data_IF_828732412652
#
_entry.id   IF_828732412652
#
_cell.length_a   1.000
_cell.length_b   1.000
_cell.length_c   1.000
_cell.angle_alpha   90.00
_cell.angle_beta   90.00
_cell.angle_gamma   90.00
#
_symmetry.space_group_name_H-M   'P 1'
#
loop_
_entity.id
_entity.type
_entity.pdbx_description
1 polymer ?
#
# COMPACT_ATOMS: atom_id res chain seq x y z
N UNK A 1 -77.48 -41.39 7.08
CA UNK A 1 -76.99 -40.04 8.22
C UNK A 1 -75.37 -40.58 8.34
N UNK A 2 -74.88 -41.83 8.19
CA UNK A 2 -73.67 -42.36 9.13
C UNK A 2 -72.47 -41.84 7.74
N UNK A 3 -72.90 -41.89 6.46
CA UNK A 3 -71.91 -41.76 5.65
C UNK A 3 -71.52 -40.39 4.85
N UNK A 4 -72.59 -39.13 4.82
CA UNK A 4 -72.41 -37.98 5.46
C UNK A 4 -71.26 -37.17 6.67
N UNK A 5 -71.49 -38.18 7.32
CA UNK A 5 -70.62 -38.08 8.52
C UNK A 5 -68.97 -38.52 8.11
N UNK A 6 -69.01 -39.52 8.24
CA UNK A 6 -68.06 -40.09 7.27
C UNK A 6 -67.09 -39.21 6.36
N UNK A 7 -68.11 -38.71 5.04
CA UNK A 7 -67.41 -37.60 3.90
C UNK A 7 -66.92 -36.23 4.84
N UNK A 8 -67.91 -35.92 6.02
CA UNK A 8 -67.82 -34.69 6.96
C UNK A 8 -65.93 -34.75 7.35
N UNK A 9 -65.84 -36.62 8.13
CA UNK A 9 -64.70 -36.25 8.91
C UNK A 9 -63.05 -36.24 8.34
N UNK A 10 -63.81 -37.25 6.52
CA UNK A 10 -62.61 -36.95 5.66
C UNK A 10 -62.57 -35.68 4.91
N UNK A 11 -63.29 -34.67 4.85
CA UNK A 11 -62.86 -33.77 4.35
C UNK A 11 -62.49 -32.05 5.75
N UNK A 12 -62.70 -32.89 6.29
CA UNK A 12 -62.16 -31.99 7.75
C UNK A 12 -60.38 -32.57 7.81
N UNK A 13 -60.30 -33.79 7.61
CA UNK A 13 -58.95 -34.22 7.94
C UNK A 13 -58.19 -33.39 6.54
N UNK A 14 -58.30 -33.51 5.55
CA UNK A 14 -57.63 -33.05 4.20
C UNK A 14 -57.70 -31.81 4.53
N UNK A 15 -58.76 -31.17 4.77
CA UNK A 15 -58.48 -29.48 4.93
C UNK A 15 -57.61 -28.58 6.33
N UNK A 16 -57.02 -30.16 7.52
CA UNK A 16 -56.25 -30.07 8.48
C UNK A 16 -54.87 -30.49 7.51
N UNK A 17 -54.84 -31.05 6.63
CA UNK A 17 -53.51 -31.58 5.71
C UNK A 17 -52.86 -30.39 5.15
N UNK A 18 -54.17 -30.04 4.49
CA UNK A 18 -53.35 -28.84 3.63
C UNK A 18 -53.26 -28.04 4.01
N UNK A 19 -53.59 -27.57 5.06
CA UNK A 19 -53.63 -26.22 6.30
C UNK A 19 -51.66 -26.37 6.89
N UNK A 20 -51.44 -27.61 7.16
CA UNK A 20 -50.39 -27.79 7.71
C UNK A 20 -48.69 -27.92 6.15
N UNK A 21 -49.77 -28.01 5.01
CA UNK A 21 -48.42 -27.76 4.28
C UNK A 21 -48.77 -26.89 3.58
N UNK A 22 -49.35 -25.89 3.50
CA UNK A 22 -49.85 -24.49 3.47
C UNK A 22 -48.62 -23.78 4.67
N UNK A 23 -48.53 -24.04 5.60
CA UNK A 23 -47.80 -23.37 6.85
C UNK A 23 -46.34 -24.31 6.41
N UNK A 24 -46.48 -25.20 6.39
CA UNK A 24 -44.51 -25.54 5.87
C UNK A 24 -44.02 -24.84 5.07
N UNK A 25 -45.10 -24.50 3.38
CA UNK A 25 -44.89 -23.53 2.22
C UNK A 25 -44.55 -22.49 2.89
N UNK A 26 -45.14 -21.72 3.49
CA UNK A 26 -44.93 -19.99 4.00
C UNK A 26 -43.79 -20.30 5.27
N UNK A 27 -43.27 -21.13 5.62
CA UNK A 27 -42.44 -21.14 6.83
C UNK A 27 -40.81 -21.60 5.57
N UNK A 28 -40.91 -22.33 4.62
CA UNK A 28 -39.83 -22.27 3.64
C UNK A 28 -39.78 -21.21 2.98
N UNK A 29 -40.91 -20.29 2.47
CA UNK A 29 -40.70 -19.16 1.97
C UNK A 29 -39.97 -17.80 2.56
N UNK A 30 -40.32 -18.08 3.92
CA UNK A 30 -39.64 -17.16 5.26
C UNK A 30 -37.89 -17.57 5.01
N UNK A 31 -37.93 -18.57 5.22
CA UNK A 31 -36.30 -18.62 5.54
C UNK A 31 -35.96 -18.42 4.15
N UNK A 32 -36.26 -18.95 2.98
CA UNK A 32 -35.81 -18.13 1.55
C UNK A 32 -35.46 -17.08 1.36
N UNK A 33 -36.55 -16.12 1.82
CA UNK A 33 -36.33 -14.72 2.11
C UNK A 33 -35.54 -13.87 2.84
N UNK A 34 -35.06 -14.72 4.05
CA UNK A 34 -34.26 -14.53 5.12
C UNK A 34 -32.55 -14.66 4.32
N UNK A 35 -32.48 -15.89 3.85
CA UNK A 35 -31.63 -16.32 3.22
C UNK A 35 -30.95 -14.89 2.02
N UNK A 36 -31.81 -14.90 1.43
CA UNK A 36 -31.96 -14.09 0.18
C UNK A 36 -31.64 -12.53 0.34
N UNK A 37 -32.01 -11.50 1.68
CA UNK A 37 -31.81 -10.46 2.20
C UNK A 37 -30.34 -10.87 3.06
N UNK A 38 -29.81 -12.06 3.41
CA UNK A 38 -28.91 -11.96 3.98
C UNK A 38 -27.70 -11.94 3.12
N UNK A 39 -27.90 -12.65 1.62
CA UNK A 39 -27.08 -12.66 0.56
C UNK A 39 -26.93 -10.80 -0.62
N UNK A 40 -27.80 -10.78 -0.21
CA UNK A 40 -28.07 -9.32 -0.64
C UNK A 40 -27.21 -7.98 0.36
N UNK A 41 -27.26 -8.61 1.66
CA UNK A 41 -26.20 -7.91 2.45
C UNK A 41 -24.70 -8.07 2.38
N UNK A 42 -24.45 -9.48 1.93
CA UNK A 42 -23.10 -9.55 1.63
C UNK A 42 -22.33 -9.01 0.55
N UNK A 43 -23.66 -8.72 -0.74
CA UNK A 43 -23.24 -7.84 -2.13
C UNK A 43 -23.08 -6.98 -1.87
N UNK A 44 -23.86 -6.25 -1.11
CA UNK A 44 -23.64 -4.82 -0.40
C UNK A 44 -22.21 -4.06 0.63
N UNK A 45 -21.95 -5.27 1.04
CA UNK A 45 -20.67 -5.14 2.23
C UNK A 45 -19.81 -5.15 1.51
N UNK A 46 -19.45 -6.54 0.23
CA UNK A 46 -18.71 -6.56 -1.09
C UNK A 46 -18.03 -5.48 -1.90
N UNK A 47 -19.78 -4.68 -2.22
CA UNK A 47 -19.22 -3.53 -3.02
C UNK A 47 -18.77 -2.06 -2.44
N UNK A 48 -18.87 -2.20 -0.99
CA UNK A 48 -18.45 -0.98 -0.35
C UNK A 48 -16.61 -1.23 -0.23
N UNK A 49 -16.46 -2.63 0.17
CA UNK A 49 -15.21 -2.75 -0.12
C UNK A 49 -14.20 -2.88 -0.90
N UNK A 50 -14.95 -3.22 -2.36
CA UNK A 50 -14.13 -2.99 -3.81
C UNK A 50 -14.71 -1.32 -4.20
N UNK A 51 -14.81 -0.56 -3.29
CA UNK A 51 -14.89 1.27 -3.80
C UNK A 51 -13.87 1.41 -2.68
N UNK A 52 -13.96 0.96 -1.33
CA UNK A 52 -12.85 1.39 -1.10
C UNK A 52 -11.49 0.87 -1.47
N UNK A 53 -11.41 -0.03 -1.99
CA UNK A 53 -10.34 -0.97 -2.11
C UNK A 53 -9.53 0.01 -3.62
N UNK A 54 -10.95 0.43 -4.49
CA UNK A 54 -10.72 1.36 -5.83
C UNK A 54 -10.01 2.53 -5.46
N UNK A 55 -10.63 3.27 -4.37
CA UNK A 55 -10.40 4.79 -3.72
C UNK A 55 -8.64 4.36 -3.28
N UNK A 56 -7.95 3.14 -2.79
CA UNK A 56 -6.55 2.86 -2.01
C UNK A 56 -5.98 3.06 -3.42
N UNK A 57 -5.95 2.33 -4.51
CA UNK A 57 -5.39 2.17 -5.65
C UNK A 57 -5.37 3.28 -6.40
N UNK A 58 -6.29 4.19 -6.45
CA UNK A 58 -6.05 5.63 -7.12
C UNK A 58 -5.07 6.73 -6.19
N UNK A 59 -5.16 6.55 -5.10
CA UNK A 59 -4.19 6.96 -4.09
C UNK A 59 -2.88 6.92 -4.44
N UNK A 60 -2.60 5.08 -4.33
CA UNK A 60 -1.67 4.81 -4.67
C UNK A 60 -1.04 4.88 -5.84
N UNK A 61 -1.70 5.14 -7.01
CA UNK A 61 -1.36 5.71 -8.28
C UNK A 61 -0.64 7.16 -7.88
N UNK A 62 -1.47 8.22 -7.62
CA UNK A 62 -1.04 9.26 -7.44
C UNK A 62 0.24 9.57 -6.91
N UNK A 63 0.43 9.01 -6.10
CA UNK A 63 1.83 8.68 -5.15
C UNK A 63 3.50 8.17 -5.88
N UNK A 64 2.42 7.53 -6.57
CA UNK A 64 3.57 6.78 -7.52
C UNK A 64 4.03 7.98 -8.64
N UNK A 65 3.05 8.61 -8.95
CA UNK A 65 3.28 9.67 -10.22
C UNK A 65 3.95 10.80 -9.39
N UNK A 66 3.32 10.73 -8.11
CA UNK A 66 4.26 12.47 -7.69
C UNK A 66 5.51 12.33 -6.72
N UNK A 67 6.12 10.98 -6.97
CA UNK A 67 7.19 10.29 -6.62
C UNK A 67 8.26 10.33 -7.45
N UNK A 68 7.86 10.12 -9.27
CA UNK A 68 8.43 9.31 -9.78
C UNK A 68 8.81 11.15 -10.70
N UNK A 69 7.82 11.96 -10.66
CA UNK A 69 8.04 13.19 -10.85
C UNK A 69 8.98 14.32 -10.03
N UNK A 70 8.92 14.28 -8.87
CA UNK A 70 10.17 14.26 -7.44
C UNK A 70 11.44 13.96 -7.80
N UNK A 71 11.78 12.74 -8.18
CA UNK A 71 12.87 12.06 -8.37
C UNK A 71 13.63 12.32 -10.04
N UNK A 72 12.25 12.59 -11.03
CA UNK A 72 12.82 13.56 -12.16
C UNK A 72 13.22 14.61 -11.86
N UNK A 73 12.98 15.68 -10.97
CA UNK A 73 13.22 16.75 -10.53
C UNK A 73 14.60 17.39 -9.76
N UNK A 74 14.85 16.01 -9.15
CA UNK A 74 16.31 15.69 -8.35
C UNK A 74 17.22 15.03 -9.25
N UNK A 75 16.89 14.10 -10.17
CA UNK A 75 18.12 14.02 -11.68
C UNK A 75 18.26 15.06 -11.91
N UNK A 76 16.88 16.03 -12.40
CA UNK A 76 17.54 17.13 -13.55
C UNK A 76 18.54 18.32 -12.44
N UNK A 77 17.95 18.33 -11.41
CA UNK A 77 18.75 19.50 -10.62
C UNK A 77 20.25 18.60 -9.88
N UNK A 78 20.46 17.54 -10.11
CA UNK A 78 21.76 16.91 -9.97
C UNK A 78 22.59 17.10 -11.10
N UNK A 79 22.62 16.69 -12.71
CA UNK A 79 22.76 16.78 -13.79
C UNK A 79 23.38 18.73 -13.78
N UNK A 80 22.13 19.47 -13.91
CA UNK A 80 22.67 21.17 -13.65
C UNK A 80 23.50 21.17 -12.53
N UNK A 81 23.92 20.93 -11.74
CA UNK A 81 24.83 21.48 -10.45
C UNK A 81 25.64 20.51 -11.23
N UNK A 82 26.17 18.95 -11.74
CA UNK A 82 27.05 18.89 -12.56
C UNK A 82 27.61 19.52 -14.13
N UNK A 83 26.95 20.20 -14.34
CA UNK A 83 27.53 20.71 -15.90
C UNK A 83 27.71 22.58 -15.02
N UNK A 84 27.23 22.99 -14.41
CA UNK A 84 27.80 23.97 -13.37
C UNK A 84 29.04 24.05 -12.94
N UNK A 85 29.67 22.95 -12.56
CA UNK A 85 31.27 22.35 -11.71
C UNK A 85 31.94 22.21 -12.69
N UNK A 86 31.17 21.52 -13.61
CA UNK A 86 32.46 21.66 -14.85
C UNK A 86 32.55 22.83 -15.51
N UNK A 87 31.85 23.85 -15.48
CA UNK A 87 31.66 25.05 -16.14
C UNK A 87 33.25 26.42 -15.24
N UNK A 88 32.65 25.84 -13.75
CA UNK A 88 33.52 26.77 -13.02
C UNK A 88 35.05 25.84 -12.70
N UNK A 89 34.91 24.56 -12.81
CA UNK A 89 36.70 24.25 -13.28
C UNK A 89 37.27 24.34 -14.46
N UNK A 90 36.24 24.58 -15.85
CA UNK A 90 36.87 25.27 -17.02
C UNK A 90 36.99 26.61 -16.96
N UNK A 91 36.37 27.34 -16.06
CA UNK A 91 36.74 28.96 -15.76
C UNK A 91 37.83 29.44 -14.83
N UNK A 92 38.85 28.19 -13.95
CA UNK A 92 39.30 28.05 -13.34
C UNK A 92 41.02 27.66 -14.00
N UNK A 93 40.48 26.72 -14.80
CA UNK A 93 41.70 26.02 -15.98
C UNK A 93 42.41 27.10 -16.65
N UNK A 94 41.03 28.51 -16.94
CA UNK A 94 41.36 28.93 -18.06
C UNK A 94 42.25 30.45 -17.90
N UNK A 95 41.76 31.05 -15.57
CA UNK A 95 42.58 31.80 -15.52
C UNK A 95 43.86 31.61 -14.82
N UNK A 96 44.27 30.15 -14.50
CA UNK A 96 45.36 29.34 -14.03
C UNK A 96 46.56 29.44 -15.21
N UNK A 97 45.88 29.34 -16.52
CA UNK A 97 46.87 29.81 -17.85
C UNK A 97 46.75 31.19 -18.47
N UNK A 98 46.46 32.30 -17.84
CA UNK A 98 45.86 33.82 -18.09
C UNK A 98 47.42 34.23 -17.27
N UNK A 99 47.65 33.40 -15.73
CA UNK A 99 48.62 33.65 -14.60
C UNK A 99 49.57 33.50 -15.55
N UNK A 100 49.77 31.60 -16.43
CA UNK A 100 51.28 31.90 -16.53
C UNK A 100 51.69 32.17 -17.64
N UNK A 101 50.95 33.16 -18.22
CA UNK A 101 51.20 33.39 -19.37
C UNK A 101 51.54 34.75 -19.29
N UNK A 102 51.47 35.02 -18.10
CA UNK A 102 52.72 36.95 -17.65
C UNK A 102 53.71 36.78 -17.25
N UNK A 103 54.44 35.04 -16.82
CA UNK A 103 55.48 34.88 -16.59
C UNK A 103 56.87 34.49 -17.53
N UNK A 104 56.25 34.49 -18.98
CA UNK A 104 57.29 34.58 -19.96
C UNK A 104 58.43 35.92 -20.14
N UNK A 105 59.85 35.48 -19.39
CA UNK A 105 60.91 36.31 -19.84
C UNK A 105 62.10 35.84 -19.58
N UNK A 106 62.48 34.34 -20.71
CA UNK A 106 63.80 34.20 -20.55
C UNK A 106 63.70 32.55 -21.43
N UNK A 107 64.46 32.36 -22.58
CA UNK A 107 64.25 30.84 -22.91
C UNK A 107 65.08 29.86 -22.73
N UNK A 108 64.90 29.02 -22.70
CA UNK A 108 66.22 27.70 -23.31
C UNK A 108 65.63 26.63 -24.11
N UNK A 109 65.54 26.32 -25.09
CA UNK A 109 65.45 24.95 -25.82
C UNK A 109 66.21 23.62 -25.86
N UNK A 110 65.25 22.70 -26.64
CA UNK A 110 65.18 21.28 -25.86
C UNK A 110 66.43 20.40 -26.15
N UNK A 111 66.79 19.21 -25.88
CA UNK A 111 66.42 17.67 -26.30
C UNK A 111 67.06 16.36 -25.35
N UNK A 112 67.11 15.25 -25.76
CA UNK A 112 65.68 14.94 -25.82
C UNK A 112 65.89 13.17 -24.82
N UNK A 113 65.06 12.60 -24.60
CA UNK A 113 64.61 11.20 -24.67
C UNK A 113 65.31 10.23 -22.88
N UNK A 114 64.24 9.57 -22.98
CA UNK A 114 64.50 8.11 -22.33
C UNK A 114 64.47 8.31 -20.39
N UNK A 115 64.13 7.83 -19.52
CA UNK A 115 63.63 6.56 -19.18
C UNK A 115 62.28 6.30 -19.05
N UNK A 116 61.42 4.85 -18.96
CA UNK A 116 60.21 4.45 -19.11
C UNK A 116 59.99 3.32 -17.79
N UNK A 117 59.16 4.34 -16.87
CA UNK A 117 58.72 3.67 -15.81
C UNK A 117 56.69 3.37 -15.45
N UNK A 118 56.52 2.17 -16.05
CA UNK A 118 55.09 2.19 -15.70
C UNK A 118 54.44 1.79 -13.88
N UNK A 119 53.27 1.81 -13.29
CA UNK A 119 52.25 1.14 -13.70
C UNK A 119 50.57 2.20 -13.51
N UNK A 120 49.77 1.55 -13.54
CA UNK A 120 49.18 0.53 -14.23
C UNK A 120 47.66 1.46 -14.52
N UNK A 121 47.36 1.05 -15.54
CA UNK A 121 45.74 1.77 -16.41
C UNK A 121 44.32 1.46 -15.34
N UNK A 122 44.08 2.11 -14.91
CA UNK A 122 42.38 2.43 -14.19
C UNK A 122 41.65 2.33 -15.34
N UNK A 123 40.93 1.37 -16.01
CA UNK A 123 39.85 1.61 -16.88
C UNK A 123 38.76 1.86 -16.33
N UNK A 124 38.02 2.73 -17.03
CA UNK A 124 36.93 3.56 -16.59
C UNK A 124 36.04 2.21 -17.22
N UNK A 125 34.94 1.83 -16.39
CA UNK A 125 33.92 1.05 -16.55
C UNK A 125 32.95 1.82 -16.99
N UNK A 126 32.57 1.51 -18.61
CA UNK A 126 31.50 2.38 -19.06
C UNK A 126 30.51 1.46 -19.05
N UNK A 127 29.51 1.71 -18.11
CA UNK A 127 27.91 1.62 -17.39
C UNK A 127 27.39 1.39 -19.39
N UNK A 128 27.52 0.33 -20.26
CA UNK A 128 26.88 0.34 -21.14
C UNK A 128 25.61 -0.32 -20.76
N UNK A 129 24.28 0.26 -21.55
CA UNK A 129 22.77 0.63 -21.09
C UNK A 129 22.46 -0.70 -22.57
N UNK A 130 21.87 -1.64 -22.19
CA UNK A 130 21.09 -2.64 -22.96
C UNK A 130 20.32 -3.65 -22.53
N UNK A 131 19.03 -2.90 -22.07
CA UNK A 131 17.57 -3.99 -22.77
C UNK A 131 18.10 -5.21 -23.84
N UNK A 132 17.52 -5.93 -22.70
CA UNK A 132 15.87 -7.72 -23.53
C UNK A 132 16.45 -8.52 -22.99
N UNK A 133 15.35 -8.76 -22.52
CA UNK A 133 14.74 -10.58 -22.86
C UNK A 133 14.42 -11.41 -21.96
N UNK A 134 13.14 -11.74 -21.96
CA UNK A 134 12.85 -12.81 -21.04
C UNK A 134 13.42 -14.19 -21.18
N UNK A 135 13.44 -15.30 -19.94
CA UNK A 135 12.78 -16.17 -20.00
C UNK A 135 13.35 -17.43 -18.61
N UNK A 136 11.95 -17.73 -17.97
CA UNK A 136 11.94 -18.82 -17.50
C UNK A 136 13.24 -19.72 -16.81
N UNK A 137 13.58 -19.58 -15.42
CA UNK A 137 13.57 -20.78 -15.26
C UNK A 137 12.80 -20.79 -13.92
N UNK A 138 12.37 -22.13 -13.44
CA UNK A 138 11.35 -22.37 -12.32
C UNK A 138 12.21 -23.01 -11.13
N UNK A 139 11.86 -22.37 -10.08
CA UNK A 139 11.95 -23.22 -8.75
C UNK A 139 10.57 -23.36 -7.89
N UNK A 140 10.15 -24.74 -7.94
CA UNK A 140 9.12 -25.08 -7.64
C UNK A 140 8.20 -24.36 -6.15
N UNK A 141 6.87 -23.91 -6.66
CA UNK A 141 6.14 -23.73 -5.59
C UNK A 141 5.32 -25.13 -5.09
N UNK A 142 5.07 -25.96 -4.08
CA UNK A 142 4.81 -27.30 -3.61
C UNK A 142 4.33 -27.23 -2.18
N UNK A 143 3.24 -28.24 -1.97
CA UNK A 143 1.76 -27.04 -1.35
C UNK A 143 1.14 -27.73 -0.12
N UNK A 144 0.35 -27.28 0.08
CA UNK A 144 -0.49 -28.05 1.91
C UNK A 144 0.05 -27.42 3.37
N UNK A 145 -0.48 -26.55 4.53
CA UNK A 145 -1.46 -26.77 4.68
C UNK A 145 -2.26 -25.98 4.84
N UNK A 146 -3.80 -25.50 4.74
CA UNK A 146 -5.17 -25.81 5.25
C UNK A 146 -5.10 -25.52 6.74
N UNK A 147 -5.89 -24.79 7.32
CA UNK A 147 -7.10 -25.18 8.71
C UNK A 147 -7.60 -23.68 9.16
N UNK A 148 -8.80 -23.32 9.76
CA UNK A 148 -9.52 -24.13 9.46
C UNK A 148 -11.12 -23.12 9.27
N UNK A 149 -11.83 -23.36 8.16
CA UNK A 149 -13.44 -22.91 7.98
C UNK A 149 -14.33 -23.61 9.08
N UNK A 150 -14.56 -23.13 10.28
CA UNK A 150 -15.86 -23.39 11.14
C UNK A 150 -15.37 -23.26 12.39
N UNK A 151 -15.91 -22.09 12.90
CA UNK A 151 -16.83 -21.89 13.98
C UNK A 151 -17.95 -20.88 14.50
N UNK A 152 -19.09 -20.51 14.39
CA UNK A 152 -20.30 -20.24 14.77
C UNK A 152 -20.40 -19.96 16.30
N UNK A 153 -20.25 -18.94 16.60
CA UNK A 153 -20.61 -18.53 18.27
C UNK A 153 -20.75 -17.04 18.49
N UNK A 154 -22.30 -16.63 17.87
CA UNK A 154 -23.04 -16.38 19.35
C UNK A 154 -23.25 -15.05 19.51
N UNK A 155 -24.33 -14.70 19.39
CA UNK A 155 -24.97 -12.61 20.01
C UNK A 155 -24.44 -12.82 21.38
N UNK A 156 -23.56 -11.61 21.12
CA UNK A 156 -22.96 -10.94 22.54
C UNK A 156 -22.50 -9.86 21.61
N UNK A 157 -22.93 -8.67 22.05
CA UNK A 157 -21.54 -7.07 22.64
C UNK A 157 -21.01 -7.67 22.93
N UNK A 158 -19.42 -7.65 22.87
CA UNK A 158 -18.49 -7.01 23.10
C UNK A 158 -17.28 -6.03 22.39
N UNK A 159 -18.14 -5.10 23.26
CA UNK A 159 -16.64 -4.10 23.52
C UNK A 159 -15.63 -4.71 23.15
N UNK A 160 -15.04 -4.29 22.08
CA UNK A 160 -13.61 -4.41 21.82
C UNK A 160 -12.68 -3.81 22.58
N UNK A 161 -12.89 -4.20 24.11
CA UNK A 161 -11.94 -3.19 24.80
C UNK A 161 -10.68 -2.71 23.91
N UNK A 162 -9.97 -1.52 24.17
CA UNK A 162 -8.90 -0.91 23.53
C UNK A 162 -7.93 -2.13 23.19
N UNK A 163 -7.57 -2.57 22.27
CA UNK A 163 -6.73 -3.42 21.42
C UNK A 163 -5.46 -2.43 22.03
N UNK A 164 -4.40 -3.02 23.45
CA UNK A 164 -3.34 -2.54 23.81
C UNK A 164 -1.97 -3.34 22.86
N UNK A 165 -1.96 -1.91 21.72
CA UNK A 165 -1.45 -1.79 20.86
C UNK A 165 -0.04 -1.07 21.25
N UNK A 166 1.29 -1.44 21.25
CA UNK A 166 2.58 -1.25 22.08
C UNK A 166 2.04 0.67 21.29
N UNK A 167 2.68 1.67 22.52
CA UNK A 167 2.35 2.78 22.48
C UNK A 167 3.78 3.55 21.18
N UNK A 168 4.27 2.74 21.16
CA UNK A 168 5.73 3.01 20.00
C UNK A 168 5.73 1.85 19.06
N UNK A 169 6.20 1.97 17.83
CA UNK A 169 6.94 1.10 17.05
C UNK A 169 7.92 1.52 16.48
N UNK A 170 9.56 0.55 16.08
CA UNK A 170 10.19 1.00 15.40
C UNK A 170 10.16 0.14 13.93
N UNK A 171 10.17 1.37 12.94
CA UNK A 171 10.19 1.34 11.53
C UNK A 171 10.71 0.35 10.78
N UNK A 172 10.31 -0.89 10.41
CA UNK A 172 11.42 -2.16 9.85
C UNK A 172 11.83 -1.38 8.35
N UNK A 173 12.60 -2.23 7.47
CA UNK A 173 12.82 -2.19 6.08
C UNK A 173 11.49 -2.41 5.67
N UNK A 174 11.35 -1.89 4.51
CA UNK A 174 9.56 -2.21 4.20
C UNK A 174 8.59 -1.70 4.50
N UNK A 175 8.67 -1.12 5.53
CA UNK A 175 7.20 -0.69 6.43
C UNK A 175 6.55 0.73 5.35
N UNK A 176 5.92 1.39 5.12
CA UNK A 176 5.40 2.37 5.17
C UNK A 176 4.16 3.01 5.62
N UNK A 177 4.32 4.43 5.97
CA UNK A 177 2.48 4.60 6.92
C UNK A 177 1.50 4.39 6.66
N UNK A 178 1.03 3.72 5.19
CA UNK A 178 0.23 2.59 5.15
C UNK A 178 0.08 1.35 5.70
N UNK A 179 0.81 0.64 5.54
CA UNK A 179 1.34 -0.35 6.44
C UNK A 179 0.90 -0.45 7.59
N UNK A 180 1.95 0.35 8.31
CA UNK A 180 1.65 0.79 9.57
C UNK A 180 0.08 0.74 10.43
N UNK A 181 -0.48 1.61 9.33
CA UNK A 181 -1.94 2.07 8.99
C UNK A 181 -3.00 1.17 9.35
N UNK A 182 -2.95 0.39 8.30
CA UNK A 182 -3.98 -0.72 7.67
C UNK A 182 -3.32 -2.02 9.04
N UNK A 183 -1.93 -2.41 9.30
CA UNK A 183 -2.27 -3.09 10.34
C UNK A 183 -2.80 -2.78 12.09
N UNK A 184 -2.61 -1.50 12.52
CA UNK A 184 -3.20 -1.06 13.66
C UNK A 184 -4.18 -0.42 13.29
N UNK A 185 -5.12 -0.68 12.30
CA UNK A 185 -6.85 0.24 12.36
C UNK A 185 -6.77 1.77 12.64
N UNK A 186 -5.78 2.27 11.91
CA UNK A 186 -5.76 3.90 12.19
C UNK A 186 -5.47 4.40 10.73
N UNK A 187 -5.31 5.57 10.71
CA UNK A 187 -5.14 6.31 9.14
C UNK A 187 -3.73 6.83 9.36
N UNK A 188 -3.44 7.28 8.17
CA UNK A 188 -2.39 7.52 7.43
C UNK A 188 -2.11 9.34 8.66
N UNK A 189 -3.45 9.78 8.34
CA UNK A 189 -3.79 11.27 8.60
C UNK A 189 -3.51 11.21 10.66
N UNK A 190 -3.88 10.25 10.93
CA UNK A 190 -3.97 10.52 12.40
C UNK A 190 -2.32 9.74 12.86
N UNK A 191 -1.95 8.89 12.01
CA UNK A 191 -0.40 8.81 12.69
C UNK A 191 0.57 9.52 12.35
N UNK A 192 0.20 10.49 11.47
CA UNK A 192 1.27 11.71 10.62
C UNK A 192 0.76 12.84 11.83
N UNK A 193 -0.10 12.93 12.77
CA UNK A 193 -0.47 14.18 13.54
C UNK A 193 0.09 13.25 14.54
N UNK A 194 0.07 12.37 14.97
CA UNK A 194 0.37 11.91 16.36
C UNK A 194 2.01 11.27 16.70
N UNK A 195 2.62 12.42 15.45
CA UNK A 195 4.22 11.85 15.10
C UNK A 195 4.92 13.39 14.58
N UNK A 196 4.08 14.61 14.80
CA UNK A 196 3.90 15.47 14.18
C UNK A 196 5.13 15.41 12.58
N UNK A 197 4.62 14.34 11.60
CA UNK A 197 5.35 14.19 10.38
C UNK A 197 5.04 14.88 9.31
N UNK A 198 5.52 15.90 8.77
CA UNK A 198 5.59 17.03 7.74
C UNK A 198 5.04 16.09 6.16
N UNK A 199 5.36 15.45 6.39
CA UNK A 199 5.24 14.26 4.95
C UNK A 199 5.12 12.58 5.13
N UNK A 200 5.23 11.86 4.27
CA UNK A 200 4.65 10.35 4.46
C UNK A 200 5.97 9.61 4.14
N UNK A 201 7.14 10.77 4.47
CA UNK A 201 8.55 9.89 4.47
C UNK A 201 8.74 9.27 6.08
N UNK A 202 8.94 8.25 6.47
CA UNK A 202 9.49 8.00 7.44
C UNK A 202 10.49 7.05 7.02
N UNK A 203 11.54 6.67 8.28
CA UNK A 203 12.92 6.38 8.44
C UNK A 203 13.09 4.68 8.64
N UNK A 204 13.82 3.95 8.32
CA UNK A 204 14.55 2.97 8.72
C UNK A 204 14.86 3.13 10.49
N UNK A 205 14.02 2.35 11.25
CA UNK A 205 14.78 2.45 12.81
C UNK A 205 14.20 3.35 13.54
N UNK A 206 13.06 4.43 12.83
CA UNK A 206 12.17 5.43 13.52
C UNK A 206 11.27 4.97 13.95
N UNK A 207 11.58 5.72 15.56
CA UNK A 207 10.00 5.41 16.75
C UNK A 207 9.16 6.26 16.45
N UNK A 208 7.87 5.23 15.93
CA UNK A 208 6.88 5.62 15.38
C UNK A 208 5.13 5.61 17.02
N UNK A 209 4.96 6.18 17.12
CA UNK A 209 4.01 6.92 17.83
C UNK A 209 2.84 6.29 17.01
N UNK A 210 2.10 5.09 18.13
CA UNK A 210 0.84 4.87 17.50
C UNK A 210 -0.63 5.40 18.32
N UNK A 211 -1.62 5.95 17.46
CA UNK A 211 -2.61 6.79 18.18
C UNK A 211 -3.53 5.73 19.04
N UNK A 212 -3.33 5.35 20.38
CA UNK A 212 -4.05 4.62 21.26
C UNK A 212 -5.57 5.32 20.79
N UNK A 213 -6.69 4.40 20.13
CA UNK A 213 -7.99 4.58 20.15
C UNK A 213 -8.46 4.62 21.28
N UNK A 214 -7.86 5.70 22.37
CA UNK A 214 -9.18 6.19 23.26
C UNK A 214 -10.41 7.17 22.38
N UNK A 215 -11.71 6.26 22.90
CA UNK A 215 -12.67 6.83 22.13
C UNK A 215 -13.12 8.23 22.73
N UNK A 216 -12.48 8.96 21.40
CA UNK A 216 -13.21 10.28 21.16
C UNK A 216 -13.88 10.23 20.50
N UNK A 217 -15.11 10.28 20.69
CA UNK A 217 -15.95 10.54 19.90
C UNK A 217 -16.59 11.53 19.86
N UNK A 218 -15.61 11.96 18.27
CA UNK A 218 -16.76 13.71 17.96
C UNK A 218 -16.08 13.84 16.70
N UNK A 219 -16.72 13.09 15.63
CA UNK A 219 -16.24 13.79 14.36
C UNK A 219 -16.16 15.18 13.83
N UNK A 220 -15.42 15.67 13.38
CA UNK A 220 -15.78 16.83 13.38
C UNK A 220 -16.64 16.97 11.93
N UNK A 221 -18.10 17.28 12.00
CA UNK A 221 -18.94 17.41 11.29
C UNK A 221 -20.28 18.40 11.70
N UNK A 222 -19.87 18.86 12.62
CA UNK A 222 -21.06 19.46 13.35
C UNK A 222 -21.01 21.24 13.92
N UNK A 223 -20.95 21.68 12.65
CA UNK A 223 -20.66 23.28 12.67
C UNK A 223 -20.78 23.78 11.11
N UNK A 224 -22.27 23.82 11.21
CA UNK A 224 -22.66 24.49 10.19
C UNK A 224 -24.28 24.45 10.08
N UNK A 225 -24.68 25.05 11.17
CA UNK A 225 -25.79 26.12 11.03
C UNK A 225 -25.79 26.98 12.19
#
# INVERSE_FOLDING_TARGET
>A
MDTLKTSLRDSQRTIAELRSELESRRQELADSQIARAQMEGRIREAERRLTEARHIIDLQREELTSSRTERQRVSQAGTALQNQLKQLQKQLAKMGKQFERGGETGAAPANPSSTNARPPAVRPVNMDSSHHGDEKTRVAVAPAEALPSDAIVDGGERSVAAADYPASLSVKPGDTLWSIAQRFHTTVQELMAANELADNRILIGQALRLPSRVASGTSPLDKAE
#
